data_IF_903514792293
#
_entry.id   IF_903514792293
#
_cell.length_a   1.000
_cell.length_b   1.000
_cell.length_c   1.000
_cell.angle_alpha   90.00
_cell.angle_beta   90.00
_cell.angle_gamma   90.00
#
_symmetry.space_group_name_H-M   'P 1'
#
loop_
_entity.id
_entity.type
_entity.pdbx_description
1 polymer ?
#
# COMPACT_ATOMS: atom_id res chain seq x y z
N UNK A 1 -16.92 -1.42 0.06
CA UNK A 1 -16.49 -2.03 -0.99
C UNK A 1 -15.63 -1.75 -1.11
N UNK A 2 -14.51 -2.31 -1.35
CA UNK A 2 -13.02 -2.00 -1.35
C UNK A 2 -12.60 -0.53 -2.68
N UNK A 3 -12.19 0.85 -2.06
CA UNK A 3 -11.78 2.05 -3.12
C UNK A 3 -11.03 1.82 -4.16
N UNK A 4 -10.42 0.86 -4.42
CA UNK A 4 -9.65 0.02 -4.92
C UNK A 4 -9.86 -1.14 -5.45
N UNK A 5 -9.21 -0.68 -6.89
CA UNK A 5 -8.80 -2.29 -7.81
C UNK A 5 -8.35 -3.74 -7.47
N UNK A 6 -8.52 -4.66 -7.61
CA UNK A 6 -7.13 -5.55 -7.60
C UNK A 6 -5.85 -5.18 -7.95
N UNK A 7 -5.73 -4.95 -9.14
CA UNK A 7 -4.63 -4.29 -10.27
C UNK A 7 -3.40 -3.36 -9.43
N UNK A 8 -4.32 -2.41 -8.43
CA UNK A 8 -4.17 -1.33 -7.57
C UNK A 8 -3.22 -2.30 -5.81
N UNK A 9 -3.89 -3.06 -5.64
CA UNK A 9 -3.84 -3.80 -4.50
C UNK A 9 -2.01 -4.31 -4.79
N UNK A 10 -2.07 -5.33 -5.76
CA UNK A 10 -1.71 -6.06 -6.50
C UNK A 10 0.09 -5.11 -6.58
N UNK A 11 -0.22 -3.85 -7.04
CA UNK A 11 0.95 -2.99 -7.65
C UNK A 11 1.58 -2.37 -6.51
N UNK A 12 0.81 -2.36 -5.57
CA UNK A 12 1.36 -2.16 -4.23
C UNK A 12 1.54 -2.72 -3.05
N UNK A 13 1.30 -3.98 -3.42
CA UNK A 13 1.73 -5.02 -2.48
C UNK A 13 2.97 -4.96 -3.31
N UNK A 14 3.25 -5.44 -4.43
CA UNK A 14 4.60 -5.51 -5.19
C UNK A 14 5.63 -4.56 -4.30
N UNK A 15 5.02 -3.36 -4.82
CA UNK A 15 5.74 -2.01 -4.46
C UNK A 15 6.32 -2.18 -2.72
N UNK A 16 5.55 -2.51 -1.76
CA UNK A 16 6.01 -2.75 -0.46
C UNK A 16 7.25 -3.83 -0.15
N UNK A 17 7.01 -4.90 -0.84
CA UNK A 17 7.99 -5.51 -0.88
C UNK A 17 9.27 -5.08 -1.12
N UNK A 18 9.10 -4.49 -2.42
CA UNK A 18 10.41 -3.57 -2.99
C UNK A 18 11.05 -2.75 -1.63
N UNK A 19 10.15 -2.14 -1.00
CA UNK A 19 10.97 -1.25 0.36
C UNK A 19 11.38 -2.05 1.50
N UNK A 20 10.66 -3.18 1.80
CA UNK A 20 11.44 -4.07 2.33
C UNK A 20 12.37 -4.43 2.16
N UNK A 21 12.70 -5.27 0.66
CA UNK A 21 14.14 -5.84 0.86
C UNK A 21 14.95 -4.76 0.49
N UNK A 22 14.88 -3.58 -0.12
CA UNK A 22 16.10 -2.44 -0.09
C UNK A 22 16.00 -2.06 1.79
N UNK A 23 15.75 -2.70 2.50
CA UNK A 23 15.56 -1.97 4.08
C UNK A 23 14.78 -0.78 4.29
N UNK A 24 14.14 -0.39 3.46
CA UNK A 24 13.30 0.82 3.64
C UNK A 24 11.80 1.08 3.73
N UNK A 25 11.54 -0.34 4.59
CA UNK A 25 9.96 -0.67 4.50
C UNK A 25 9.25 0.48 5.49
N UNK A 26 10.03 1.40 6.70
CA UNK A 26 9.48 2.39 6.92
C UNK A 26 9.28 3.76 6.08
N UNK A 27 9.77 3.86 5.13
CA UNK A 27 9.51 4.80 3.83
C UNK A 27 8.01 4.04 3.23
N UNK A 28 7.45 3.16 2.83
CA UNK A 28 6.09 2.58 2.56
C UNK A 28 5.54 3.29 3.60
N UNK A 29 4.26 4.30 3.07
CA UNK A 29 3.70 4.80 3.65
C UNK A 29 2.16 5.23 3.13
N UNK A 30 1.43 5.95 3.67
CA UNK A 30 -0.35 5.95 2.79
C UNK A 30 0.47 7.24 1.46
N UNK A 31 1.10 8.11 1.80
CA UNK A 31 2.00 8.75 0.70
C UNK A 31 2.63 8.39 0.04
N UNK A 32 3.30 7.45 -0.18
CA UNK A 32 3.74 6.52 -1.12
C UNK A 32 2.81 6.28 -1.79
N UNK A 33 1.62 5.54 -1.57
CA UNK A 33 0.57 5.26 -2.21
C UNK A 33 -0.55 6.09 -2.75
N UNK A 34 -0.64 7.24 -2.22
CA UNK A 34 -1.52 8.16 -2.88
C UNK A 34 -0.38 8.75 -3.98
N UNK A 35 0.77 9.40 -3.96
CA UNK A 35 1.63 9.26 -5.23
C UNK A 35 1.78 8.14 -6.38
N UNK A 36 2.15 7.12 -5.63
CA UNK A 36 2.14 6.40 -6.79
C UNK A 36 0.78 5.97 -7.77
N UNK A 37 -0.27 5.74 -6.76
CA UNK A 37 -1.80 5.33 -7.40
C UNK A 37 -2.50 7.10 -8.05
N UNK A 38 -1.75 8.01 -7.86
CA UNK A 38 -2.69 9.19 -8.28
C UNK A 38 -4.12 9.38 -7.28
N UNK A 39 -4.16 8.60 -6.18
CA UNK A 39 -5.26 8.12 -5.91
C UNK A 39 -5.75 9.26 -4.40
N UNK A 40 -7.17 9.72 -3.79
CA UNK A 40 -7.04 10.11 -3.24
C UNK A 40 -6.98 9.68 -1.83
N UNK A 41 -7.22 10.35 -1.02
CA UNK A 41 -6.97 10.47 0.64
C UNK A 41 -7.66 9.42 1.20
N UNK A 42 -8.55 9.03 0.86
CA UNK A 42 -9.85 7.99 1.56
C UNK A 42 -8.80 6.67 1.27
N UNK A 43 -8.97 6.87 -0.65
CA UNK A 43 -8.72 5.45 -1.19
C UNK A 43 -6.95 5.29 -1.47
N UNK A 44 -6.12 5.52 -0.95
CA UNK A 44 -4.79 5.59 -0.47
C UNK A 44 -4.69 5.21 1.11
N UNK A 45 -5.35 5.56 1.94
CA UNK A 45 -5.67 5.17 3.31
C UNK A 45 -5.62 3.91 3.67
N UNK A 46 -7.11 3.48 3.37
CA UNK A 46 -8.23 2.18 3.24
C UNK A 46 -6.99 0.83 2.72
N UNK A 47 -6.60 1.47 1.15
CA UNK A 47 -5.33 0.50 0.17
C UNK A 47 -4.04 0.03 1.37
N UNK A 48 -3.43 1.42 1.97
CA UNK A 48 -2.28 1.32 2.55
C UNK A 48 -2.41 0.27 4.13
N UNK A 49 -4.05 0.28 4.75
CA UNK A 49 -3.97 0.03 6.21
C UNK A 49 -4.31 -1.60 5.59
N UNK A 50 -4.76 -2.09 4.15
CA UNK A 50 -5.28 -3.46 4.08
C UNK A 50 -3.95 -4.64 3.60
N UNK A 51 -3.10 -3.50 3.45
CA UNK A 51 -2.04 -4.06 2.95
C UNK A 51 -0.66 -3.93 4.14
N UNK A 52 -1.11 -2.92 5.39
CA UNK A 52 -0.38 -2.97 6.94
C UNK A 52 -1.11 -4.60 7.31
N UNK A 53 -2.05 -4.42 7.60
CA UNK A 53 -3.20 -5.62 8.32
C UNK A 53 -2.92 -6.90 7.82
N UNK A 54 -2.51 -7.36 6.81
CA UNK A 54 -2.03 -8.38 6.05
C UNK A 54 -0.93 -8.67 6.66
N UNK A 55 -0.10 -7.76 7.67
CA UNK A 55 1.32 -8.69 8.06
C UNK A 55 1.22 -8.85 9.52
N UNK A 56 0.19 -8.30 10.32
CA UNK A 56 -0.54 -8.07 11.54
C UNK A 56 -1.19 -9.37 12.05
N UNK A 57 -1.31 -10.31 11.43
CA UNK A 57 -2.58 -11.36 10.98
C UNK A 57 -1.95 -12.63 11.44
N UNK A 58 -0.85 -13.20 11.35
CA UNK A 58 0.41 -13.80 12.01
C UNK A 58 0.95 -14.23 13.26
#
# INVERSE_FOLDING_TARGET
MKLYSKEEFEKMKTLKREFVETEEGELFTKNTVKRRLRAGEEKATQLFNDLTKLEDGE
#
